data_IF_871889857440
#
_entry.id   IF_871889857440
#
_cell.length_a   1.000
_cell.length_b   1.000
_cell.length_c   1.000
_cell.angle_alpha   90.00
_cell.angle_beta   90.00
_cell.angle_gamma   90.00
#
_symmetry.space_group_name_H-M   'P 1'
#
loop_
_entity.id
_entity.type
_entity.pdbx_description
1 polymer ?
#
# COMPACT_ATOMS: atom_id res chain seq x y z
N UNK A 1 -19.38 0.40 4.42
CA UNK A 1 -18.50 2.06 3.59
C UNK A 1 -17.96 0.86 3.22
N UNK A 2 -17.69 1.09 1.89
CA UNK A 2 -16.56 0.44 1.52
C UNK A 2 -15.31 1.28 0.95
N UNK A 3 -14.11 -0.04 0.70
CA UNK A 3 -12.59 0.89 0.28
C UNK A 3 -12.93 1.45 -0.95
N UNK A 4 -12.32 2.84 -0.66
CA UNK A 4 -12.40 3.71 -2.20
C UNK A 4 -10.48 4.04 -2.45
N UNK A 5 -9.77 3.64 -1.80
CA UNK A 5 -8.54 4.16 -2.45
C UNK A 5 -7.02 2.74 -1.60
N UNK A 6 -6.12 2.73 -2.13
CA UNK A 6 -5.44 2.05 -1.48
C UNK A 6 -4.09 3.28 -1.70
N UNK A 7 -3.81 3.28 -0.79
CA UNK A 7 -2.49 3.92 -0.67
C UNK A 7 -0.77 2.87 -0.37
N UNK A 8 -0.58 3.55 -1.45
CA UNK A 8 0.51 3.39 -2.30
C UNK A 8 1.87 4.18 -1.68
N UNK A 9 2.93 3.45 -0.52
CA UNK A 9 4.63 3.95 -0.02
C UNK A 9 5.40 3.53 -1.12
N UNK A 10 6.40 4.23 -0.98
CA UNK A 10 7.50 4.19 -1.72
C UNK A 10 8.96 4.10 -0.96
N UNK A 11 8.81 3.62 0.14
CA UNK A 11 9.79 3.62 0.74
C UNK A 11 11.02 4.89 0.20
N UNK A 12 12.11 3.71 -0.02
CA UNK A 12 13.76 4.55 -0.14
C UNK A 12 13.80 5.49 -1.29
N UNK A 13 12.85 5.44 -2.44
CA UNK A 13 12.68 5.62 -3.15
C UNK A 13 12.37 7.52 -3.27
N UNK A 14 11.66 7.54 -1.69
CA UNK A 14 11.32 9.42 -1.16
C UNK A 14 12.97 9.86 -0.97
N UNK A 15 13.89 9.01 -0.93
CA UNK A 15 15.31 9.64 -0.28
C UNK A 15 15.92 10.23 -1.91
N UNK A 16 15.24 9.85 -3.22
CA UNK A 16 16.32 10.05 -4.54
C UNK A 16 16.83 11.39 -4.78
N UNK A 17 16.74 12.30 -3.71
CA UNK A 17 16.83 13.52 -4.36
C UNK A 17 16.46 14.10 -5.52
N UNK A 18 17.24 14.86 -6.38
CA UNK A 18 17.01 15.08 -7.50
C UNK A 18 16.09 14.24 -8.87
N UNK A 19 16.73 12.66 -8.43
CA UNK A 19 16.21 11.99 -9.54
C UNK A 19 14.63 11.29 -8.45
N UNK A 20 13.69 11.57 -7.42
CA UNK A 20 12.71 10.64 -7.22
C UNK A 20 11.69 10.72 -8.35
N UNK A 21 11.57 12.02 -8.76
CA UNK A 21 10.05 12.14 -9.57
C UNK A 21 11.00 11.11 -11.06
N UNK A 22 11.84 10.57 -11.50
CA UNK A 22 12.16 9.96 -12.30
C UNK A 22 11.70 8.33 -11.93
N UNK A 23 12.16 8.10 -10.56
CA UNK A 23 11.84 7.14 -9.60
C UNK A 23 10.24 6.62 -10.08
N UNK A 24 9.42 7.42 -9.10
CA UNK A 24 7.91 7.34 -8.85
C UNK A 24 7.23 8.00 -9.92
N UNK A 25 7.41 8.84 -11.41
CA UNK A 25 6.87 8.41 -12.67
C UNK A 25 7.34 6.94 -13.03
N UNK A 26 8.33 6.39 -13.25
CA UNK A 26 8.21 4.98 -13.74
C UNK A 26 7.76 3.97 -12.78
N UNK A 27 7.90 4.02 -11.85
CA UNK A 27 6.75 3.52 -10.73
C UNK A 27 5.24 3.46 -11.09
N UNK A 28 4.53 4.60 -11.17
CA UNK A 28 3.80 4.96 -11.16
C UNK A 28 3.02 4.37 -12.70
N UNK A 29 3.57 4.72 -14.00
CA UNK A 29 3.66 3.91 -15.26
C UNK A 29 3.80 2.09 -15.14
N UNK A 30 4.68 1.69 -14.58
CA UNK A 30 4.40 0.05 -14.18
C UNK A 30 3.36 -0.48 -13.60
N UNK A 31 2.54 0.60 -12.62
CA UNK A 31 1.57 0.53 -11.70
C UNK A 31 0.87 -0.01 -12.75
N UNK A 32 0.29 1.22 -13.58
CA UNK A 32 -0.84 1.58 -14.62
C UNK A 32 -0.77 0.31 -15.40
N UNK A 33 0.31 -0.09 -15.75
CA UNK A 33 0.73 -1.47 -16.83
C UNK A 33 -0.06 -2.62 -16.18
N UNK A 34 0.43 -3.14 -15.24
CA UNK A 34 0.17 -4.01 -14.02
C UNK A 34 -1.44 -4.16 -13.99
N UNK A 35 -2.00 -3.06 -13.65
CA UNK A 35 -3.19 -2.66 -13.26
C UNK A 35 -4.49 -2.32 -14.30
N UNK A 36 -3.39 -2.84 -15.87
CA UNK A 36 -4.47 -2.30 -17.44
C UNK A 36 -5.41 -2.63 -17.34
N UNK A 37 -6.01 -4.25 -16.77
CA UNK A 37 -7.14 -4.84 -16.67
C UNK A 37 -8.18 -4.55 -15.90
N UNK A 38 -8.09 -3.42 -15.10
CA UNK A 38 -9.16 -2.84 -13.94
C UNK A 38 -9.20 -1.06 -14.91
N UNK A 39 -10.27 -1.12 -15.94
CA UNK A 39 -10.31 0.16 -16.88
C UNK A 39 -11.31 1.22 -15.89
N UNK A 40 -11.21 1.42 -14.35
CA UNK A 40 -12.18 2.26 -13.58
C UNK A 40 -10.84 2.63 -12.78
N UNK A 41 -9.41 2.45 -12.30
CA UNK A 41 -8.60 3.08 -11.68
C UNK A 41 -7.91 4.43 -12.16
N UNK A 42 -8.43 5.19 -10.92
CA UNK A 42 -7.28 6.28 -11.17
C UNK A 42 -6.48 6.65 -10.12
N UNK A 43 -5.30 7.53 -10.33
CA UNK A 43 -4.13 7.66 -9.96
C UNK A 43 -4.13 8.86 -9.05
N UNK A 44 -3.42 8.71 -8.48
CA UNK A 44 -2.98 10.31 -7.41
C UNK A 44 -1.61 10.10 -6.95
N UNK A 45 -0.72 10.87 -7.63
CA UNK A 45 0.51 10.76 -7.58
C UNK A 45 1.52 12.03 -6.95
N UNK A 46 1.22 11.65 -5.20
CA UNK A 46 1.87 12.95 -4.64
C UNK A 46 3.55 12.73 -4.49
N UNK A 47 3.95 13.71 -3.39
CA UNK A 47 5.81 13.43 -2.96
C UNK A 47 5.94 12.38 -2.35
N UNK A 48 5.63 11.69 -1.50
CA UNK A 48 6.07 10.94 -0.75
C UNK A 48 4.86 9.65 -0.58
N UNK A 49 3.61 9.53 -1.73
CA UNK A 49 3.00 8.28 -2.03
C UNK A 49 2.14 8.45 -3.02
N UNK A 50 1.83 6.97 -3.79
CA UNK A 50 0.87 7.42 -4.75
C UNK A 50 -0.64 6.72 -3.98
N UNK A 51 -1.45 7.05 -4.21
CA UNK A 51 -2.90 6.47 -4.30
C UNK A 51 -3.63 6.13 -5.66
N UNK A 52 -3.89 4.74 -5.58
CA UNK A 52 -4.82 3.82 -6.32
C UNK A 52 -6.14 4.38 -5.89
N UNK A 53 -7.22 4.96 -6.80
CA UNK A 53 -8.66 5.34 -6.66
C UNK A 53 -9.20 3.95 -6.91
N UNK A 54 -9.82 3.14 -7.00
CA UNK A 54 -10.49 2.07 -6.91
C UNK A 54 -12.16 2.45 -7.62
N UNK A 55 -12.52 3.19 -7.18
CA UNK A 55 -14.09 3.75 -8.19
C UNK A 55 -14.59 2.41 -8.64
N UNK A 56 -14.79 1.52 -7.10
CA UNK A 56 -16.06 0.25 -7.09
C UNK A 56 -15.29 -0.64 -8.01
N UNK A 57 -14.16 -0.64 -7.98
CA UNK A 57 -13.00 -2.02 -8.39
C UNK A 57 -12.91 -2.69 -6.90
N UNK A 58 -12.83 -4.01 -7.62
CA UNK A 58 -12.13 -4.94 -5.93
C UNK A 58 -10.96 -4.89 -5.21
N UNK A 59 -10.36 -4.40 -4.56
CA UNK A 59 -9.41 -4.28 -3.61
C UNK A 59 -8.86 -5.11 -3.72
N UNK A 60 -8.77 -6.25 -3.18
CA UNK A 60 -8.35 -7.67 -2.99
C UNK A 60 -7.78 -8.34 -4.41
N UNK A 61 -8.23 -8.23 -5.84
CA UNK A 61 -7.89 -8.22 -7.19
C UNK A 61 -6.57 -7.56 -7.24
N UNK A 62 -6.78 -6.09 -7.16
CA UNK A 62 -6.15 -5.13 -6.99
C UNK A 62 -4.53 -5.30 -6.27
N UNK A 63 -5.27 -5.58 -5.01
CA UNK A 63 -3.54 -5.91 -4.06
C UNK A 63 -2.96 -6.86 -4.38
N UNK A 64 -3.83 -8.01 -5.04
CA UNK A 64 -3.17 -9.35 -5.61
C UNK A 64 -2.18 -8.47 -6.10
N UNK A 65 -2.31 -7.82 -7.29
CA UNK A 65 -1.29 -7.21 -8.56
C UNK A 65 -0.48 -6.05 -7.90
N UNK A 66 -0.53 -5.75 -7.10
CA UNK A 66 -0.02 -4.75 -6.49
C UNK A 66 1.58 -5.23 -5.75
N UNK A 67 1.17 -6.81 -5.18
CA UNK A 67 2.28 -7.33 -4.73
C UNK A 67 3.59 -7.78 -5.50
N UNK A 68 3.50 -7.35 -6.71
CA UNK A 68 4.46 -8.14 -7.75
C UNK A 68 4.92 -6.64 -8.45
N UNK A 69 4.48 -5.77 -8.18
CA UNK A 69 4.65 -4.49 -8.78
C UNK A 69 6.39 -4.14 -7.82
N UNK A 70 7.62 -4.40 -8.37
CA UNK A 70 8.89 -3.43 -8.10
C UNK A 70 8.75 -2.44 -8.20
N UNK A 71 9.19 -1.60 -6.58
CA UNK A 71 8.97 -0.65 -6.27
C UNK A 71 8.08 -0.22 -5.40
N UNK A 72 7.27 -1.28 -5.48
CA UNK A 72 6.40 -1.07 -4.18
C UNK A 72 7.03 -1.37 -2.84
N UNK A 73 7.28 -0.44 -1.84
CA UNK A 73 7.60 -0.67 -0.64
C UNK A 73 6.59 -1.66 0.26
N UNK A 74 5.31 -0.76 0.30
CA UNK A 74 4.31 -1.07 1.07
C UNK A 74 3.26 -0.65 0.58
N UNK A 75 1.53 -1.54 0.70
CA UNK A 75 0.68 -0.38 0.78
C UNK A 75 -0.02 -1.02 1.55
N UNK A 76 -1.53 -0.16 2.11
CA UNK A 76 -2.58 -0.13 2.65
C UNK A 76 -4.20 0.03 1.63
N UNK A 77 -4.98 -0.56 2.10
CA UNK A 77 -6.32 -0.28 1.87
C UNK A 77 -6.48 1.06 2.74
N UNK A 78 -7.71 1.74 2.21
CA UNK A 78 -7.88 2.60 2.67
C UNK A 78 -9.22 3.62 2.53
N UNK A 79 -9.65 4.06 3.47
CA UNK A 79 -10.86 4.66 3.40
C UNK A 79 -10.89 6.35 3.58
N UNK A 80 -10.95 7.00 2.36
CA UNK A 80 -10.92 8.41 2.67
C UNK A 80 -12.50 8.61 2.73
N UNK A 81 -12.39 9.71 3.96
CA UNK A 81 -13.84 10.75 4.55
C UNK A 81 -13.05 12.10 4.71
N UNK A 82 -14.31 12.38 4.91
CA UNK A 82 -14.76 14.21 5.15
C UNK A 82 -13.80 14.48 6.17
N UNK A 83 -13.38 14.96 6.90
CA UNK A 83 -12.90 15.24 8.44
C UNK A 83 -13.84 15.68 9.38
N UNK A 84 -14.50 14.23 9.58
CA UNK A 84 -15.81 13.78 10.67
C UNK A 84 -14.86 12.52 11.19
N UNK A 85 -15.01 12.65 12.74
CA UNK A 85 -14.40 11.37 13.55
C UNK A 85 -15.58 10.40 13.65
N UNK A 86 -16.63 10.86 13.84
CA UNK A 86 -17.67 9.73 13.69
C UNK A 86 -17.58 8.55 12.66
N UNK A 87 -17.17 9.27 11.56
CA UNK A 87 -17.15 8.41 10.37
C UNK A 87 -15.70 7.45 10.67
N UNK A 88 -14.73 8.15 11.17
CA UNK A 88 -13.48 7.45 11.07
C UNK A 88 -13.88 6.28 12.12
N UNK A 89 -14.50 6.48 12.94
CA UNK A 89 -14.47 5.48 14.07
C UNK A 89 -15.72 4.50 13.58
N UNK A 90 -16.49 5.00 12.79
CA UNK A 90 -17.49 4.06 12.05
C UNK A 90 -16.54 2.99 11.51
N UNK A 91 -15.42 3.68 10.29
CA UNK A 91 -14.60 2.71 9.77
C UNK A 91 -13.49 2.07 10.45
N UNK A 92 -13.32 2.30 11.33
CA UNK A 92 -12.29 1.33 12.27
C UNK A 92 -13.08 0.06 12.67
N UNK A 93 -14.08 0.63 13.23
CA UNK A 93 -15.09 -0.44 13.33
C UNK A 93 -15.39 -1.79 12.60
N UNK A 94 -15.78 -1.33 11.42
CA UNK A 94 -15.62 -2.50 10.35
C UNK A 94 -14.61 -2.88 9.92
N UNK A 95 -13.36 -1.91 9.76
CA UNK A 95 -12.25 -2.79 10.24
C UNK A 95 -12.09 -4.12 10.92
N UNK A 96 -12.45 -3.95 12.12
CA UNK A 96 -12.01 -4.68 13.23
C UNK A 96 -13.17 -5.78 12.92
N UNK A 97 -14.46 -5.64 12.73
CA UNK A 97 -15.56 -6.29 12.08
C UNK A 97 -14.97 -7.76 11.41
N UNK A 98 -14.71 -6.88 10.41
CA UNK A 98 -14.15 -7.77 9.23
C UNK A 98 -12.82 -8.76 9.21
N UNK A 99 -11.91 -8.14 10.29
CA UNK A 99 -10.62 -9.20 10.64
C UNK A 99 -11.13 -10.33 11.89
N UNK A 100 -10.36 -11.27 11.36
CA UNK A 100 -9.95 -12.20 12.24
C UNK A 100 -9.39 -12.07 13.86
N UNK A 101 -8.80 -11.03 13.72
CA UNK A 101 -7.73 -10.49 15.36
C UNK A 101 -8.65 -10.06 16.11
N UNK A 102 -7.89 -10.84 17.58
CA UNK A 102 -8.60 -10.70 18.59
C UNK A 102 -8.30 -9.46 19.61
N UNK A 103 -6.97 -8.63 19.01
CA UNK A 103 -6.48 -7.39 19.44
C UNK A 103 -6.18 -6.66 18.12
N UNK A 104 -6.12 -5.18 18.76
CA UNK A 104 -5.92 -3.98 17.95
C UNK A 104 -4.92 -2.99 18.75
N UNK A 105 -4.85 -2.31 17.52
CA UNK A 105 -3.99 -1.04 18.21
C UNK A 105 -4.35 0.01 17.04
N UNK A 106 -5.34 1.24 17.53
CA UNK A 106 -5.24 2.49 16.87
C UNK A 106 -4.19 3.39 16.71
N UNK A 107 -3.40 3.76 15.76
CA UNK A 107 -1.82 4.96 15.53
C UNK A 107 -2.65 5.99 14.27
N UNK A 108 -2.84 6.83 15.31
CA UNK A 108 -3.47 8.51 14.88
C UNK A 108 -2.29 9.15 14.17
N UNK A 109 -2.38 9.79 13.47
CA UNK A 109 -1.16 11.09 13.13
C UNK A 109 -1.56 11.76 12.20
N UNK A 110 -1.45 12.99 12.76
CA UNK A 110 -2.46 14.20 12.39
C UNK A 110 -0.90 15.06 12.27
N UNK A 111 -1.36 15.39 10.31
CA UNK A 111 -0.58 16.46 9.79
C UNK A 111 -1.67 17.76 9.84
N UNK A 112 -2.84 18.00 9.97
CA UNK A 112 -3.32 19.12 10.36
C UNK A 112 -3.38 19.00 11.69
N UNK A 113 -3.12 19.90 12.52
CA UNK A 113 -2.50 20.36 14.18
C UNK A 113 -4.18 20.84 14.40
N UNK A 114 -5.08 21.87 13.24
CA UNK A 114 -5.95 22.44 13.73
C UNK A 114 -7.33 21.67 13.70
N UNK A 115 -7.12 20.53 13.93
CA UNK A 115 -7.99 19.40 13.83
C UNK A 115 -8.14 19.10 15.54
N UNK A 116 -9.04 19.30 16.27
CA UNK A 116 -9.89 19.08 17.35
C UNK A 116 -8.88 17.90 18.41
N UNK A 117 -8.32 17.85 18.83
CA UNK A 117 -7.77 17.04 20.22
C UNK A 117 -6.41 16.41 19.74
N UNK A 118 -5.84 16.11 20.35
CA UNK A 118 -4.45 15.33 20.59
C UNK A 118 -4.51 13.64 19.72
N UNK A 119 -3.51 12.77 19.31
CA UNK A 119 -3.52 11.70 18.68
C UNK A 119 -3.58 10.55 19.67
N UNK A 120 -3.56 11.01 20.84
CA UNK A 120 -3.21 9.99 21.94
C UNK A 120 -5.43 10.57 22.46
N UNK A 121 -5.78 11.66 22.43
CA UNK A 121 -6.96 11.58 22.52
C UNK A 121 -8.32 10.82 21.66
N UNK A 122 -7.70 11.25 20.43
CA UNK A 122 -8.60 10.36 19.21
C UNK A 122 -8.12 8.79 19.51
N UNK A 123 -7.00 8.52 19.61
CA UNK A 123 -6.82 7.08 19.74
C UNK A 123 -8.00 6.48 21.13
N UNK A 124 -8.16 7.24 21.73
CA UNK A 124 -8.77 6.50 23.33
C UNK A 124 -10.61 6.73 23.09
N UNK A 125 -10.75 7.76 22.15
CA UNK A 125 -11.69 8.06 21.44
C UNK A 125 -12.64 6.69 20.23
N UNK A 126 -11.73 6.91 19.43
CA UNK A 126 -12.22 5.45 18.48
C UNK A 126 -12.41 4.32 19.48
N UNK A 127 -11.11 3.59 20.12
CA UNK A 127 -11.01 2.83 20.73
C UNK A 127 -12.43 2.34 21.91
N UNK A 128 -12.93 3.92 22.80
CA UNK A 128 -14.00 3.43 23.04
C UNK A 128 -15.08 3.17 22.14
N UNK A 129 -15.27 3.96 21.52
CA UNK A 129 -16.19 3.40 20.46
C UNK A 129 -16.10 2.42 19.86
N UNK A 130 -15.33 1.67 19.47
CA UNK A 130 -15.05 0.03 18.98
C UNK A 130 -15.73 -0.49 20.65
N UNK A 131 -14.99 -0.21 21.62
CA UNK A 131 -15.80 -1.18 22.41
C UNK A 131 -16.86 -1.09 23.19
N UNK A 132 -17.48 0.00 22.86
CA UNK A 132 -18.87 0.19 22.57
C UNK A 132 -20.30 -0.64 21.92
N UNK A 133 -19.15 -1.09 20.63
CA UNK A 133 -20.33 -1.40 19.40
C UNK A 133 -20.08 -3.04 18.52
N UNK A 134 -18.67 -3.47 19.16
CA UNK A 134 -17.62 -4.38 18.92
C UNK A 134 -18.89 -5.52 19.50
N UNK A 135 -19.01 -7.00 18.35
CA UNK A 135 -19.76 -8.30 19.08
C UNK A 135 -18.66 -8.78 19.55
N UNK A 136 -17.35 -8.35 19.21
CA UNK A 136 -16.17 -9.10 19.38
C UNK A 136 -15.58 -9.19 20.55
N UNK A 137 -15.18 -9.85 21.03
CA UNK A 137 -13.86 -10.24 22.40
C UNK A 137 -12.89 -9.94 21.60
N UNK A 138 -12.26 -8.76 21.98
CA UNK A 138 -11.55 -8.19 21.48
C UNK A 138 -10.43 -7.12 22.61
N UNK A 139 -9.39 -7.40 22.74
CA UNK A 139 -8.37 -6.21 23.68
C UNK A 139 -7.52 -5.10 22.94
N UNK A 140 -6.93 -4.30 23.05
CA UNK A 140 -6.18 -3.32 23.05
C UNK A 140 -4.70 -4.04 23.48
N UNK A 141 -3.53 -4.29 22.17
CA UNK A 141 -2.07 -4.59 21.98
C UNK A 141 -1.67 -3.35 21.63
N UNK A 142 -0.68 -2.85 22.29
CA UNK A 142 0.26 -1.31 21.68
C UNK A 142 1.61 -2.14 21.03
N UNK A 143 1.74 -2.92 21.53
CA UNK A 143 3.06 -3.94 21.05
C UNK A 143 3.45 -4.41 20.28
N UNK A 144 2.22 -5.76 19.66
CA UNK A 144 2.11 -6.91 18.95
C UNK A 144 0.68 -7.22 18.42
N UNK A 145 -0.55 -6.07 17.91
CA UNK A 145 -1.40 -5.96 17.68
C UNK A 145 -1.65 -7.33 16.04
N UNK A 146 -2.65 -7.84 16.06
CA UNK A 146 -3.02 -8.55 15.11
C UNK A 146 -3.68 -7.71 14.09
N UNK A 147 -4.63 -6.60 14.44
CA UNK A 147 -5.40 -5.64 13.81
C UNK A 147 -4.59 -4.39 14.19
N UNK A 148 -3.81 -3.69 13.04
CA UNK A 148 -3.13 -2.04 13.07
C UNK A 148 -3.88 -1.12 12.18
N UNK A 149 -4.82 -0.33 12.89
CA UNK A 149 -5.70 0.87 12.20
C UNK A 149 -4.89 1.81 12.06
N UNK A 150 -4.05 2.66 10.99
CA UNK A 150 -4.36 4.00 11.23
C UNK A 150 -4.75 4.62 10.78
N UNK A 151 -4.92 5.72 11.24
CA UNK A 151 -5.71 6.72 11.54
C UNK A 151 -4.99 8.31 11.01
N UNK A 152 -5.11 8.72 9.63
CA UNK A 152 -4.28 10.21 9.21
C UNK A 152 -5.52 11.39 8.75
N UNK A 153 -5.14 11.91 9.53
CA UNK A 153 -6.12 13.22 9.87
C UNK A 153 -5.10 14.30 8.68
N UNK A 154 -5.69 14.93 7.83
CA UNK A 154 -4.50 15.82 6.84
C UNK A 154 -5.77 16.94 6.43
N UNK A 155 -4.99 18.13 6.14
CA UNK A 155 -5.68 19.43 5.89
C UNK A 155 -7.10 18.82 4.94
N UNK A 156 -6.71 18.25 3.85
CA UNK A 156 -7.83 17.40 2.96
C UNK A 156 -9.40 16.71 3.26
N UNK A 157 -8.71 15.50 3.80
CA UNK A 157 -9.38 14.38 4.59
C UNK A 157 -8.76 13.76 5.80
N UNK A 158 -9.81 12.81 6.29
CA UNK A 158 -9.41 11.60 7.52
C UNK A 158 -9.19 10.63 5.96
N UNK A 159 -8.13 9.62 6.41
CA UNK A 159 -7.80 8.79 5.99
C UNK A 159 -7.76 7.37 6.98
N UNK A 160 -8.54 6.19 7.03
CA UNK A 160 -8.19 5.71 7.51
C UNK A 160 -7.80 3.85 6.53
N UNK A 161 -6.98 3.70 7.43
CA UNK A 161 -6.56 2.49 6.74
C UNK A 161 -6.38 0.81 7.94
N UNK A 162 -6.16 -0.07 6.57
CA UNK A 162 -6.10 -1.68 7.34
C UNK A 162 -4.51 -1.72 7.13
N UNK A 163 -4.70 -2.72 7.80
CA UNK A 163 -2.98 -3.49 7.97
C UNK A 163 -1.92 -3.02 6.58
N UNK A 164 -0.84 -3.09 7.05
CA UNK A 164 0.38 -2.50 6.08
C UNK A 164 0.99 -4.01 5.37
N UNK A 165 0.43 -4.35 4.21
CA UNK A 165 0.49 -4.78 3.22
C UNK A 165 2.01 -4.88 2.52
N UNK A 166 3.17 -5.72 2.68
CA UNK A 166 4.37 -5.61 2.06
C UNK A 166 4.39 -5.74 0.16
N UNK A 167 5.18 -4.58 0.11
CA UNK A 167 5.19 -4.83 -1.62
C UNK A 167 6.42 -5.93 -2.13
N UNK A 168 6.73 -6.01 -3.07
CA UNK A 168 7.64 -6.67 -3.85
C UNK A 168 9.10 -5.95 -3.37
N UNK A 169 9.40 -4.53 -3.13
CA UNK A 169 10.59 -3.59 -2.69
C UNK A 169 11.32 -3.75 -4.06
N UNK A 170 12.39 -3.36 -3.90
CA UNK A 170 13.21 -3.01 -5.00
C UNK A 170 13.12 -1.31 -5.20
N UNK A 171 13.61 -1.20 -6.83
CA UNK A 171 13.29 -0.44 -7.71
C UNK A 171 12.45 -0.61 -8.82
N UNK A 172 12.06 0.85 -9.15
CA UNK A 172 10.84 0.39 -10.65
C UNK A 172 11.24 -0.30 -11.67
N UNK A 173 10.99 -1.21 -12.49
CA UNK A 173 11.81 -1.89 -13.53
C UNK A 173 12.03 -0.80 -14.85
N UNK A 174 13.41 -0.76 -15.31
CA UNK A 174 13.35 -0.03 -16.18
C UNK A 174 14.23 1.40 -15.92
N UNK A 175 14.43 1.62 -14.69
CA UNK A 175 14.93 2.79 -14.01
C UNK A 175 16.70 2.72 -14.08
N UNK A 176 17.12 1.26 -14.33
CA UNK A 176 18.58 0.87 -14.28
C UNK A 176 19.18 0.37 -15.66
N UNK A 177 18.52 0.58 -16.29
CA UNK A 177 18.66 0.52 -18.04
C UNK A 177 17.94 -0.86 -18.19
N UNK A 178 18.47 -1.27 -19.09
CA UNK A 178 18.23 -3.00 -19.88
C UNK A 178 19.29 -3.77 -20.01
N UNK A 179 19.48 -5.32 -19.50
CA UNK A 179 20.22 -6.02 -19.69
C UNK A 179 19.27 -6.96 -20.62
N UNK A 180 20.32 -7.92 -21.18
CA UNK A 180 19.99 -9.45 -22.16
C UNK A 180 20.56 -10.35 -21.04
N UNK A 181 19.38 -11.34 -20.55
CA UNK A 181 19.37 -12.36 -19.69
C UNK A 181 19.42 -13.68 -20.55
N UNK A 182 20.70 -14.55 -20.49
CA UNK A 182 20.72 -15.90 -21.14
C UNK A 182 19.62 -16.62 -20.41
N UNK A 183 18.83 -17.42 -20.72
CA UNK A 183 17.84 -18.19 -20.14
C UNK A 183 18.63 -19.59 -20.18
N UNK A 184 19.16 -20.49 -19.42
CA UNK A 184 19.58 -21.91 -19.07
C UNK A 184 18.45 -22.86 -18.90
N UNK A 185 18.14 -24.02 -18.99
CA UNK A 185 17.04 -24.75 -18.18
C UNK A 185 17.46 -25.45 -16.95
N UNK A 186 18.11 -24.35 -16.27
CA UNK A 186 18.25 -24.13 -14.71
C UNK A 186 17.63 -23.20 -14.07
N UNK A 187 17.38 -23.76 -12.71
CA UNK A 187 16.58 -22.35 -11.71
C UNK A 187 17.54 -21.34 -11.23
N UNK A 188 19.17 -20.99 -11.93
CA UNK A 188 19.63 -20.54 -11.54
C UNK A 188 19.37 -18.71 -12.00
N UNK A 189 19.26 -19.15 -13.33
CA UNK A 189 18.66 -18.30 -14.10
C UNK A 189 17.66 -17.40 -14.37
N UNK A 190 16.48 -18.00 -13.87
CA UNK A 190 14.96 -16.94 -13.34
C UNK A 190 15.45 -16.55 -12.36
N UNK A 191 16.35 -16.96 -11.06
CA UNK A 191 16.28 -16.53 -9.94
C UNK A 191 17.43 -15.18 -10.05
N UNK A 192 18.28 -14.96 -11.33
CA UNK A 192 19.36 -14.17 -11.56
C UNK A 192 18.48 -13.02 -12.37
N UNK A 193 17.80 -13.18 -13.05
CA UNK A 193 16.49 -12.19 -13.77
C UNK A 193 15.46 -11.57 -12.66
N UNK A 194 14.76 -12.30 -12.02
CA UNK A 194 14.19 -11.62 -10.38
C UNK A 194 14.94 -10.95 -9.65
N UNK A 195 16.44 -10.93 -9.53
CA UNK A 195 17.17 -9.96 -9.02
C UNK A 195 17.29 -8.81 -9.50
N UNK A 196 17.54 -9.08 -10.76
CA UNK A 196 18.00 -7.96 -11.94
C UNK A 196 17.14 -7.03 -11.94
N UNK A 197 16.00 -7.49 -12.25
CA UNK A 197 14.63 -7.03 -12.17
C UNK A 197 14.40 -6.22 -10.55
N UNK A 198 14.32 -6.90 -9.80
CA UNK A 198 14.23 -6.32 -8.48
C UNK A 198 15.09 -4.86 -8.56
N UNK A 199 16.49 -4.86 -9.08
CA UNK A 199 17.23 -3.55 -9.14
C UNK A 199 16.77 -2.56 -10.05
N UNK A 200 15.44 -2.76 -10.81
CA UNK A 200 15.01 -1.97 -11.49
C UNK A 200 15.51 -2.08 -13.20
N UNK A 201 16.24 -2.98 -13.43
CA UNK A 201 16.91 -3.05 -14.89
C UNK A 201 15.67 -3.94 -15.35
N UNK A 202 15.71 -3.84 -16.27
CA UNK A 202 14.54 -4.09 -17.98
C UNK A 202 15.42 -5.44 -18.28
N UNK A 203 14.78 -6.29 -18.38
CA UNK A 203 15.52 -7.54 -19.31
C UNK A 203 14.69 -8.04 -20.51
N UNK A 204 15.25 -8.60 -21.44
CA UNK A 204 15.17 -9.25 -22.42
C UNK A 204 15.76 -10.39 -22.41
N UNK A 205 15.05 -11.55 -22.47
CA UNK A 205 15.64 -12.82 -22.15
C UNK A 205 15.64 -13.84 -23.51
N UNK A 206 16.95 -14.55 -23.82
CA UNK A 206 17.36 -15.03 -24.94
C UNK A 206 17.76 -16.67 -24.30
N UNK A 207 17.48 -17.43 -25.01
CA UNK A 207 17.33 -18.47 -24.42
C UNK A 207 17.97 -19.69 -26.02
N UNK A 208 19.12 -20.89 -26.03
CA UNK A 208 19.29 -21.33 -26.79
C UNK A 208 18.99 -22.70 -27.04
N UNK A 209 18.21 -22.90 -27.76
CA UNK A 209 18.02 -24.61 -27.68
C UNK A 209 18.81 -25.48 -28.51
N UNK A 210 19.29 -26.50 -28.00
CA UNK A 210 19.78 -27.54 -28.49
C UNK A 210 18.88 -28.37 -28.92
N UNK A 211 19.03 -28.79 -30.37
CA UNK A 211 17.90 -29.92 -30.50
C UNK A 211 18.31 -31.06 -30.10
N UNK A 212 17.00 -32.22 -29.91
CA UNK A 212 17.56 -33.31 -29.62
C UNK A 212 18.52 -34.17 -29.65
#
# INVERSE_FOLDING_TARGET
MEANYILVRFGELTTKGKNRKLFTNRLLKNTKEILAEFNHLTYDLQHDRMYVVLNGTDHEAVCTKLKTVFGIYSFSVAYKMEKNLELAKQAVLQIIENNDGNTFKINTKRSDKNFPGSSQEINREIAGYVFHHTTKEIKVDVHAPAILVTVEIRYDAIYVMDNIIKGAGGYPVGVGGKALLMMSGGIDSPVAGYLTLKRGVDIECIHFAAPP
#
